data_IF_961417646963
#
_entry.id   IF_961417646963
#
_cell.length_a   1.000
_cell.length_b   1.000
_cell.length_c   1.000
_cell.angle_alpha   90.00
_cell.angle_beta   90.00
_cell.angle_gamma   90.00
#
_symmetry.space_group_name_H-M   'P 1'
#
loop_
_entity.id
_entity.type
_entity.pdbx_description
1 polymer ?
#
# COMPACT_ATOMS: atom_id res chain seq x y z
N UNK A 1 -14.34 -15.76 -1.76
CA UNK A 1 -15.29 -14.94 -1.25
C UNK A 1 -16.63 -15.80 -0.42
N UNK A 2 -16.86 -15.26 0.65
CA UNK A 2 -17.76 -15.98 1.40
C UNK A 2 -19.00 -15.20 1.66
N UNK A 3 -20.12 -15.84 1.73
CA UNK A 3 -21.77 -15.19 1.70
C UNK A 3 -22.44 -15.72 3.31
N UNK A 4 -22.52 -14.74 3.77
CA UNK A 4 -23.22 -14.95 5.08
C UNK A 4 -24.31 -14.75 4.80
N UNK A 5 -25.12 -15.25 5.32
CA UNK A 5 -27.14 -14.76 5.81
C UNK A 5 -26.81 -15.49 7.43
N UNK A 6 -27.46 -14.33 7.87
CA UNK A 6 -28.38 -14.28 8.96
C UNK A 6 -29.60 -14.66 9.75
N UNK A 7 -30.12 -15.36 10.08
CA UNK A 7 -31.35 -15.89 10.58
C UNK A 7 -31.55 -15.81 12.10
N UNK A 8 -32.45 -14.72 12.67
CA UNK A 8 -32.64 -15.05 14.10
C UNK A 8 -30.59 -14.35 14.58
N UNK A 9 -30.40 -15.82 15.53
CA UNK A 9 -29.27 -15.55 16.12
C UNK A 9 -28.35 -16.74 15.29
N UNK A 10 -28.45 -17.04 14.69
CA UNK A 10 -27.87 -17.94 13.97
C UNK A 10 -27.17 -17.10 12.48
N UNK A 11 -25.69 -17.34 12.08
CA UNK A 11 -24.97 -16.96 11.13
C UNK A 11 -24.49 -18.44 10.40
N UNK A 12 -24.61 -18.69 9.03
CA UNK A 12 -24.69 -19.25 8.11
C UNK A 12 -23.71 -18.78 7.35
N UNK A 13 -22.45 -19.11 6.81
CA UNK A 13 -21.64 -19.00 5.87
C UNK A 13 -21.27 -19.85 4.76
N UNK A 14 -21.24 -19.36 3.48
CA UNK A 14 -21.20 -20.30 2.61
C UNK A 14 -20.06 -19.86 1.55
N UNK A 15 -19.27 -20.40 1.01
CA UNK A 15 -18.10 -20.14 0.12
C UNK A 15 -18.56 -20.10 -1.38
N UNK A 16 -18.71 -18.92 -1.49
CA UNK A 16 -19.14 -18.58 -3.29
C UNK A 16 -18.11 -18.95 -4.07
N UNK A 17 -16.66 -18.82 -3.95
CA UNK A 17 -15.72 -18.78 -4.62
C UNK A 17 -14.60 -18.74 -4.10
N UNK A 18 -13.16 -19.66 -4.40
CA UNK A 18 -12.17 -19.53 -3.96
C UNK A 18 -11.25 -19.10 -5.45
N UNK A 19 -10.31 -18.80 -5.23
CA UNK A 19 -9.22 -18.26 -6.40
C UNK A 19 -7.68 -18.18 -6.07
N UNK A 20 -7.37 -19.34 -5.95
CA UNK A 20 -5.38 -19.18 -5.58
C UNK A 20 -4.55 -18.24 -6.09
N UNK A 21 -4.79 -17.56 -7.71
CA UNK A 21 -4.06 -16.74 -7.94
C UNK A 21 -4.17 -15.72 -6.89
N UNK A 22 -5.37 -15.24 -6.43
CA UNK A 22 -5.69 -13.81 -5.35
C UNK A 22 -5.01 -14.49 -4.29
N UNK A 23 -4.02 -13.95 -3.75
CA UNK A 23 -3.65 -14.87 -2.37
C UNK A 23 -3.98 -13.54 -1.52
N UNK A 24 -3.67 -12.49 -1.55
CA UNK A 24 -3.38 -11.13 -1.12
C UNK A 24 -2.72 -11.10 0.45
N UNK A 25 -1.06 -11.25 -0.25
CA UNK A 25 -0.23 -11.75 0.61
C UNK A 25 -0.32 -10.70 1.95
N UNK A 26 -0.35 -9.22 2.35
CA UNK A 26 -0.35 -7.96 2.69
C UNK A 26 -1.41 -7.83 3.21
N UNK A 27 -2.53 -8.80 3.07
CA UNK A 27 -3.82 -8.29 4.11
C UNK A 27 -5.29 -7.59 3.08
N UNK A 28 -4.66 -6.55 2.00
CA UNK A 28 -5.28 -5.95 1.87
C UNK A 28 -5.66 -6.08 0.16
N UNK A 29 -6.81 -5.87 -0.07
CA UNK A 29 -7.60 -5.97 -1.22
C UNK A 29 -8.93 -4.67 -1.08
N UNK A 30 -9.36 -4.26 -2.53
CA UNK A 30 -10.07 -3.24 -2.51
C UNK A 30 -11.30 -3.80 -3.89
N UNK A 31 -12.41 -3.56 -3.07
CA UNK A 31 -13.16 -3.47 -4.12
C UNK A 31 -14.01 -2.60 -4.71
N UNK A 32 -14.06 -2.57 -5.72
CA UNK A 32 -14.40 -1.30 -6.91
C UNK A 32 -15.76 -1.82 -7.57
N UNK A 33 -16.75 -1.35 -7.42
CA UNK A 33 -18.42 -2.22 -8.26
C UNK A 33 -18.23 -3.68 -8.30
N UNK A 34 -18.54 -4.32 -9.29
CA UNK A 34 -17.89 -5.69 -9.35
C UNK A 34 -16.64 -6.26 -9.31
N UNK A 35 -16.01 -5.79 -9.24
CA UNK A 35 -14.69 -5.77 -9.33
C UNK A 35 -13.95 -5.80 -7.86
N UNK A 36 -12.82 -7.19 -7.71
CA UNK A 36 -12.15 -7.26 -6.45
C UNK A 36 -10.73 -6.93 -6.99
N UNK A 37 -9.99 -6.13 -6.40
CA UNK A 37 -8.09 -5.49 -6.88
C UNK A 37 -7.63 -6.29 -5.62
N UNK A 38 -6.36 -6.78 -6.05
CA UNK A 38 -5.23 -7.15 -4.74
C UNK A 38 -3.95 -7.90 -5.31
N UNK A 39 -3.24 -7.78 -5.03
CA UNK A 39 -1.92 -8.92 -4.69
C UNK A 39 -2.37 -10.15 -5.37
N UNK A 40 -2.02 -10.52 -6.34
CA UNK A 40 -1.54 -11.91 -7.28
C UNK A 40 -0.59 -12.44 -6.76
N UNK A 41 -0.56 -14.16 -6.66
CA UNK A 41 0.81 -14.56 -6.90
C UNK A 41 1.28 -15.05 -5.23
N UNK A 42 1.96 -15.60 -5.01
CA UNK A 42 2.64 -16.18 -3.35
C UNK A 42 4.07 -15.61 -3.62
N UNK A 43 5.34 -16.92 -3.22
CA UNK A 43 6.12 -16.78 -3.39
C UNK A 43 7.10 -16.24 -4.49
N UNK A 44 6.97 -15.33 -5.27
CA UNK A 44 7.14 -15.29 -6.98
C UNK A 44 6.80 -14.01 -7.44
N UNK A 45 6.87 -13.52 -8.43
CA UNK A 45 7.02 -12.50 -8.94
C UNK A 45 5.15 -12.16 -8.63
N UNK A 46 4.39 -11.11 -8.09
CA UNK A 46 3.61 -10.70 -7.90
C UNK A 46 2.79 -9.95 -9.33
N UNK A 47 1.49 -9.73 -9.26
CA UNK A 47 0.64 -9.29 -10.18
C UNK A 47 -0.17 -8.34 -9.76
N UNK A 48 -0.23 -7.25 -10.21
CA UNK A 48 -1.86 -6.59 -10.16
C UNK A 48 -2.63 -7.36 -10.09
N UNK A 49 -4.10 -8.18 -9.72
CA UNK A 49 -4.92 -8.48 -10.34
C UNK A 49 -6.49 -7.86 -9.97
N UNK A 50 -7.24 -8.02 -11.06
CA UNK A 50 -8.59 -8.20 -10.93
C UNK A 50 -9.96 -8.93 -10.78
N UNK A 51 -10.43 -9.53 -10.09
CA UNK A 51 -11.47 -10.47 -9.97
C UNK A 51 -12.84 -10.02 -10.19
N UNK A 52 -13.94 -10.45 -10.81
CA UNK A 52 -15.09 -10.90 -10.45
C UNK A 52 -15.83 -10.97 -9.52
N UNK A 53 -16.52 -10.30 -9.09
CA UNK A 53 -16.84 -10.67 -7.66
C UNK A 53 -18.29 -11.85 -7.62
N UNK A 54 -18.86 -11.71 -8.83
CA UNK A 54 -20.06 -12.94 -8.98
C UNK A 54 -19.05 -14.23 -9.50
N UNK A 55 -18.22 -14.37 -10.27
CA UNK A 55 -17.83 -15.58 -11.05
C UNK A 55 -16.82 -15.77 -10.06
N UNK A 56 -15.44 -14.67 -9.23
CA UNK A 56 -14.77 -15.44 -9.00
C UNK A 56 -13.58 -16.00 -9.67
N UNK A 57 -13.43 -15.32 -11.37
CA UNK A 57 -12.90 -15.30 -12.33
C UNK A 57 -11.96 -14.14 -12.55
N UNK A 58 -10.36 -14.05 -12.77
CA UNK A 58 -9.73 -13.05 -13.23
C UNK A 58 -10.17 -12.58 -14.26
N UNK A 59 -10.17 -11.22 -14.31
CA UNK A 59 -10.56 -9.83 -15.41
C UNK A 59 -8.87 -9.37 -15.97
N UNK A 60 -8.29 -9.07 -14.86
CA UNK A 60 -6.59 -8.51 -15.20
C UNK A 60 -5.54 -9.10 -14.85
N UNK A 61 -4.91 -9.09 -15.00
CA UNK A 61 -3.71 -9.60 -14.55
C UNK A 61 -2.35 -8.46 -14.64
N UNK A 62 -1.74 -7.74 -14.24
CA UNK A 62 -1.00 -6.54 -14.71
C UNK A 62 0.45 -6.90 -14.07
N UNK A 63 1.24 -6.88 -14.64
CA UNK A 63 2.38 -6.57 -14.72
C UNK A 63 3.12 -4.84 -13.69
N UNK A 64 4.35 -5.36 -13.69
CA UNK A 64 4.74 -3.69 -13.09
C UNK A 64 4.69 -3.20 -11.73
N UNK A 65 4.29 -4.28 -10.84
CA UNK A 65 4.47 -3.60 -9.43
C UNK A 65 4.51 -5.31 -8.78
N UNK A 66 5.15 -5.09 -7.72
CA UNK A 66 5.57 -6.12 -6.67
C UNK A 66 4.27 -6.79 -5.65
N UNK A 67 4.34 -7.25 -4.77
CA UNK A 67 3.36 -7.50 -3.63
C UNK A 67 2.40 -6.07 -3.28
N UNK A 68 1.00 -5.88 -3.71
CA UNK A 68 0.62 -4.31 -3.49
C UNK A 68 -0.11 -4.56 -2.39
N UNK A 69 -0.44 -3.83 -1.83
CA UNK A 69 -1.47 -3.10 -0.52
C UNK A 69 -2.28 -1.49 -1.41
N UNK A 70 -3.41 -1.86 -1.28
CA UNK A 70 -3.98 -1.68 -2.18
C UNK A 70 -4.98 -0.54 -1.10
N UNK A 71 -5.59 0.95 -1.42
CA UNK A 71 -6.71 1.76 -0.95
C UNK A 71 -7.18 2.55 -2.42
N UNK A 72 -8.27 2.73 -1.93
CA UNK A 72 -9.75 3.20 -3.04
C UNK A 72 -9.41 4.47 -2.71
N UNK A 73 -9.75 5.54 -3.44
CA UNK A 73 -9.92 7.13 -3.63
C UNK A 73 -10.33 7.56 -4.78
N UNK A 74 -12.58 7.28 -4.28
CA UNK A 74 -13.28 7.45 -5.10
C UNK A 74 -13.20 6.28 -6.34
N UNK A 75 -13.52 6.43 -7.39
CA UNK A 75 -12.81 5.34 -8.63
C UNK A 75 -11.11 4.94 -8.71
N UNK A 76 -10.73 5.54 -7.82
CA UNK A 76 -9.19 5.11 -8.05
C UNK A 76 -8.58 4.32 -7.44
N UNK A 77 -7.52 3.49 -7.62
CA UNK A 77 -6.94 2.79 -6.56
C UNK A 77 -4.91 3.67 -6.75
N UNK A 78 -5.10 3.87 -5.05
CA UNK A 78 -3.68 4.01 -4.38
C UNK A 78 -3.20 2.93 -4.29
N UNK A 79 -2.07 2.86 -4.85
CA UNK A 79 -1.24 0.97 -4.79
C UNK A 79 0.06 1.64 -4.03
N UNK A 80 0.42 0.53 -3.04
CA UNK A 80 1.72 1.02 -3.02
C UNK A 80 2.27 -0.77 -2.98
N UNK A 81 3.44 -0.71 -3.66
CA UNK A 81 4.00 -2.27 -3.58
C UNK A 81 5.29 -2.30 -2.53
N UNK A 82 5.72 -3.82 -2.51
CA UNK A 82 6.90 -4.19 -1.45
C UNK A 82 7.98 -3.63 -1.94
N UNK A 83 8.67 -3.08 -3.12
CA UNK A 83 9.39 -2.38 -3.43
C UNK A 83 9.38 -0.87 -3.92
N UNK A 84 8.76 -0.41 -2.80
CA UNK A 84 8.30 1.17 -2.47
C UNK A 84 8.10 1.84 -3.62
N UNK A 85 7.43 0.92 -5.11
CA UNK A 85 6.82 1.94 -5.82
C UNK A 85 5.12 2.32 -5.20
N UNK A 86 5.05 3.54 -5.66
CA UNK A 86 3.78 4.15 -4.90
C UNK A 86 3.26 4.60 -6.61
N UNK A 87 1.48 4.26 -6.78
CA UNK A 87 0.59 4.60 -7.83
C UNK A 87 -0.72 5.45 -7.52
N UNK A 88 -0.68 6.09 -8.30
CA UNK A 88 -2.35 6.13 -8.06
C UNK A 88 -3.22 5.97 -10.17
N UNK A 89 -4.15 4.86 -9.82
CA UNK A 89 -4.23 4.37 -11.13
C UNK A 89 -6.05 4.37 -11.38
N UNK A 90 -6.66 4.31 -11.91
CA UNK A 90 -7.87 4.02 -12.55
C UNK A 90 -8.00 2.58 -12.99
N UNK A 91 -8.79 1.61 -12.15
CA UNK A 91 -8.87 0.51 -12.36
C UNK A 91 -10.26 -0.02 -13.01
N UNK A 92 -10.04 -0.56 -14.65
CA UNK A 92 -10.64 -0.90 -15.92
C UNK A 92 -10.87 -2.29 -14.92
N UNK A 93 -12.13 -2.41 -16.26
CA UNK A 93 -12.69 -4.00 -16.50
C UNK A 93 -11.59 -5.01 -17.07
N UNK A 94 -10.58 -4.60 -17.94
CA UNK A 94 -9.76 -5.38 -18.81
C UNK A 94 -8.35 -4.97 -18.40
N UNK A 95 -7.93 -3.70 -17.99
CA UNK A 95 -6.54 -3.15 -18.01
C UNK A 95 -6.85 -1.54 -16.70
N UNK A 96 -5.29 -1.57 -16.19
CA UNK A 96 -5.19 -0.71 -15.53
C UNK A 96 -4.54 0.45 -15.75
N UNK A 97 -4.96 1.72 -16.32
CA UNK A 97 -4.57 2.98 -16.36
C UNK A 97 -3.46 3.83 -14.87
N UNK A 98 -2.76 3.44 -14.96
CA UNK A 98 -1.62 4.86 -14.47
C UNK A 98 -1.40 5.49 -14.54
N UNK A 99 -1.78 6.56 -13.74
CA UNK A 99 -1.84 8.32 -14.12
C UNK A 99 -0.63 9.09 -13.50
N UNK A 100 -0.31 8.50 -12.35
CA UNK A 100 0.94 8.65 -11.51
C UNK A 100 1.67 7.32 -10.72
N UNK A 101 3.10 7.86 -11.31
CA UNK A 101 3.95 6.78 -10.45
C UNK A 101 5.12 7.42 -10.02
N UNK A 102 5.18 7.20 -8.55
CA UNK A 102 6.72 7.45 -7.89
C UNK A 102 7.31 6.50 -7.43
N UNK A 103 9.08 6.24 -7.37
CA UNK A 103 8.70 5.47 -5.48
C UNK A 103 9.31 6.13 -4.58
N UNK A 104 8.57 5.78 -3.33
CA UNK A 104 8.87 5.62 -2.22
C UNK A 104 10.15 5.27 -1.76
N UNK A 105 10.98 6.08 -1.47
CA UNK A 105 12.80 6.33 -0.93
C UNK A 105 13.64 6.40 -2.36
N UNK A 106 12.74 7.16 -3.21
CA UNK A 106 14.42 7.52 -4.41
C UNK A 106 15.06 8.77 -3.25
N UNK A 107 15.15 9.14 -2.52
CA UNK A 107 16.02 9.86 -1.52
C UNK A 107 16.90 9.01 -0.42
N UNK A 108 16.83 7.50 -0.41
CA UNK A 108 17.86 7.04 -0.08
C UNK A 108 18.74 5.75 -1.04
N UNK A 109 18.65 6.14 -2.13
CA UNK A 109 19.26 5.36 -3.51
C UNK A 109 20.95 6.69 -3.64
N UNK A 110 20.91 7.44 -3.21
CA UNK A 110 21.82 9.03 -2.79
C UNK A 110 22.68 8.29 -1.46
N UNK A 111 22.21 7.30 -0.48
CA UNK A 111 23.46 6.71 0.19
C UNK A 111 23.83 5.28 -0.04
N UNK A 112 24.54 5.00 -0.30
CA UNK A 112 25.20 4.04 -0.56
C UNK A 112 25.85 3.95 0.59
N UNK A 113 25.08 3.12 1.42
CA UNK A 113 25.58 2.87 2.42
C UNK A 113 25.48 1.77 3.49
N UNK A 114 26.66 0.67 3.24
CA UNK A 114 26.56 -0.16 4.42
C UNK A 114 26.18 0.28 5.88
N UNK A 115 25.35 -0.39 7.08
CA UNK A 115 24.88 -0.33 7.87
C UNK A 115 25.62 0.87 8.93
N UNK A 116 26.17 1.66 8.62
CA UNK A 116 27.28 1.97 9.52
C UNK A 116 26.20 3.70 10.14
N UNK A 117 25.96 3.22 11.33
CA UNK A 117 25.42 4.82 12.34
C UNK A 117 26.21 5.96 12.43
N UNK A 118 26.66 6.37 11.41
CA UNK A 118 27.92 7.50 11.87
C UNK A 118 27.97 8.73 10.91
N UNK A 119 27.02 8.96 9.63
CA UNK A 119 27.00 9.95 8.73
C UNK A 119 25.74 10.09 8.49
N UNK A 120 25.32 11.38 9.18
CA UNK A 120 24.03 11.76 8.82
C UNK A 120 23.93 13.19 7.84
N UNK A 121 25.01 13.84 7.36
CA UNK A 121 25.49 14.55 6.81
C UNK A 121 24.60 14.16 5.14
N UNK A 122 23.58 15.04 4.93
CA UNK A 122 23.38 15.18 3.74
C UNK A 122 24.04 15.61 3.18
N UNK A 123 24.54 15.16 1.56
CA UNK A 123 24.87 15.83 0.36
C UNK A 123 24.90 17.40 0.68
N UNK A 124 25.53 18.06 -0.29
CA UNK A 124 25.42 19.25 -0.66
C UNK A 124 24.19 19.62 -2.03
N UNK A 125 23.42 20.23 -1.19
CA UNK A 125 22.30 20.54 -2.48
C UNK A 125 20.81 19.63 -1.91
N UNK A 126 21.03 18.73 -0.93
CA UNK A 126 19.79 18.12 -0.34
C UNK A 126 19.34 19.03 -0.11
N UNK A 127 17.68 19.19 -0.85
CA UNK A 127 16.41 19.53 -0.10
C UNK A 127 15.52 19.00 1.20
N UNK A 128 15.66 19.43 2.47
CA UNK A 128 14.89 18.38 3.53
C UNK A 128 13.12 18.57 3.04
N UNK A 129 12.44 17.94 2.25
CA UNK A 129 11.13 18.42 2.13
C UNK A 129 10.43 17.76 3.64
N UNK A 130 10.41 18.11 4.61
CA UNK A 130 9.62 18.07 6.04
C UNK A 130 8.00 18.40 5.40
N UNK A 131 7.55 17.38 5.87
CA UNK A 131 6.21 17.90 6.29
C UNK A 131 5.93 18.24 8.41
N UNK A 132 6.41 19.81 8.03
CA UNK A 132 6.00 20.45 8.77
C UNK A 132 6.30 21.78 8.70
N UNK A 133 5.27 22.42 8.91
CA UNK A 133 5.71 23.98 9.00
C UNK A 133 6.58 24.45 10.17
N UNK A 134 7.05 25.65 10.28
CA UNK A 134 8.08 26.23 11.08
C UNK A 134 7.25 25.65 12.38
N UNK A 135 8.39 25.08 13.17
CA UNK A 135 8.66 25.13 14.61
C UNK A 135 9.76 26.16 15.15
N UNK A 136 8.84 26.92 15.97
CA UNK A 136 9.82 28.55 16.81
C UNK A 136 10.97 27.63 17.61
N UNK A 137 12.00 28.41 16.89
CA UNK A 137 13.58 27.83 17.51
C UNK A 137 13.47 27.82 19.25
N UNK A 138 13.78 27.02 19.78
CA UNK A 138 13.75 26.88 21.55
C UNK A 138 15.87 26.57 21.22
N UNK A 139 16.15 27.27 22.04
CA UNK A 139 17.30 27.06 22.28
C UNK A 139 18.04 25.73 23.27
N UNK A 140 19.12 25.21 22.27
CA UNK A 140 19.30 23.75 23.05
C UNK A 140 19.69 24.27 24.26
N UNK A 141 18.92 23.69 25.60
CA UNK A 141 19.47 23.46 26.62
C UNK A 141 19.70 21.22 26.83
N UNK A 142 20.76 21.12 27.10
CA UNK A 142 21.70 20.06 27.07
C UNK A 142 20.46 19.03 28.00
N UNK A 143 20.02 18.02 27.81
CA UNK A 143 19.93 16.63 28.11
C UNK A 143 19.36 15.37 27.38
N UNK A 144 19.75 14.47 26.95
CA UNK A 144 19.69 12.70 27.22
C UNK A 144 18.10 12.78 27.72
N UNK A 145 17.23 12.25 26.19
CA UNK A 145 16.03 11.34 26.34
C UNK A 145 15.08 11.35 25.14
N UNK A 146 15.70 10.32 23.89
CA UNK A 146 14.63 10.39 23.15
C UNK A 146 13.01 9.37 23.88
N UNK A 147 12.76 10.40 23.96
CA UNK A 147 10.95 9.86 24.19
C UNK A 147 9.93 10.01 23.14
N UNK A 148 10.09 8.47 22.74
CA UNK A 148 9.23 8.10 21.71
C UNK A 148 7.91 8.65 22.03
N UNK A 149 6.58 9.53 20.99
CA UNK A 149 5.73 9.51 21.52
C UNK A 149 5.11 9.50 20.02
N UNK A 150 3.96 8.44 20.48
CA UNK A 150 2.56 7.97 19.18
C UNK A 150 1.15 9.35 19.99
N UNK A 151 1.12 9.58 19.17
CA UNK A 151 -0.60 10.72 19.27
C UNK A 151 -1.00 9.70 18.41
N UNK A 152 -2.15 8.87 18.60
CA UNK A 152 -3.24 9.44 19.72
C UNK A 152 -4.40 9.89 18.87
N UNK A 153 -5.37 10.07 18.38
CA UNK A 153 -6.45 10.05 17.64
C UNK A 153 -7.48 10.31 18.67
N UNK A 154 -8.20 11.55 18.54
CA UNK A 154 -9.31 11.89 19.22
C UNK A 154 -9.54 13.75 18.75
N UNK A 155 -11.22 13.52 18.12
CA UNK A 155 -11.93 14.61 18.14
C UNK A 155 -11.84 15.49 17.02
#
# INVERSE_FOLDING_TARGET
MLHLSQKGAETTVTEKWYNRKMQVPHGRAVRLGDMVYGSGGGSGPSFLTSIDVRAGEIAVRQRGFSKTNLLASGERLLILDEDGEFALATAGKDTFEVHAQAKQGAYHKFLGGSNTRRDNRLPEGSQRYGCAGPFPEVRQGHSSRASTAYLGATR
#
